data_IF_995242276630
#
_entry.id   IF_995242276630
#
_cell.length_a   1.000
_cell.length_b   1.000
_cell.length_c   1.000
_cell.angle_alpha   90.00
_cell.angle_beta   90.00
_cell.angle_gamma   90.00
#
_symmetry.space_group_name_H-M   'P 1'
#
loop_
_entity.id
_entity.type
_entity.pdbx_description
1 polymer ?
#
# COMPACT_ATOMS: atom_id res chain seq x y z
N UNK A 1 -2.75 -35.08 4.17
CA UNK A 1 -3.53 -33.91 2.85
C UNK A 1 -3.73 -33.40 4.29
N UNK A 2 -3.73 -32.02 4.44
CA UNK A 2 -4.14 -31.02 5.65
C UNK A 2 -5.64 -29.85 5.46
N UNK A 3 -6.24 -29.93 5.54
CA UNK A 3 -7.37 -29.38 5.58
C UNK A 3 -7.11 -27.84 5.77
N UNK A 4 -7.16 -27.26 5.36
CA UNK A 4 -6.85 -25.40 5.43
C UNK A 4 -8.11 -25.38 6.36
N UNK A 5 -8.61 -24.67 7.55
CA UNK A 5 -9.52 -24.44 7.87
C UNK A 5 -9.47 -22.63 8.12
N UNK A 6 -10.03 -21.74 6.59
CA UNK A 6 -10.11 -20.66 6.98
C UNK A 6 -11.55 -19.79 8.11
N UNK A 7 -10.32 -19.40 9.15
CA UNK A 7 -11.36 -18.37 10.05
C UNK A 7 -11.71 -17.80 9.40
N UNK A 8 -13.00 -18.05 9.39
CA UNK A 8 -14.07 -16.48 8.87
C UNK A 8 -14.13 -15.59 10.17
N UNK A 9 -13.17 -14.80 10.49
CA UNK A 9 -13.18 -13.74 11.07
C UNK A 9 -14.16 -12.96 10.63
N UNK A 10 -15.37 -12.52 11.24
CA UNK A 10 -16.45 -11.89 11.97
C UNK A 10 -16.52 -10.67 12.14
N UNK A 11 -15.33 -9.87 11.54
CA UNK A 11 -14.82 -8.42 11.76
C UNK A 11 -15.64 -7.78 10.44
N UNK A 12 -16.66 -6.91 10.33
CA UNK A 12 -16.94 -6.22 10.03
C UNK A 12 -16.27 -4.78 10.03
N UNK A 13 -15.37 -4.75 9.24
CA UNK A 13 -14.68 -3.49 9.45
C UNK A 13 -15.09 -3.07 7.49
N UNK A 14 -16.33 -2.52 7.51
CA UNK A 14 -16.84 -1.91 6.71
C UNK A 14 -16.35 -0.96 5.46
N UNK A 15 -15.10 -1.81 4.80
CA UNK A 15 -14.10 -0.82 4.22
C UNK A 15 -14.94 0.24 3.68
N UNK A 16 -14.07 1.54 4.48
CA UNK A 16 -14.93 2.95 3.93
C UNK A 16 -13.96 3.23 2.78
N UNK A 17 -14.78 3.46 2.01
CA UNK A 17 -14.77 4.35 0.52
C UNK A 17 -13.98 5.53 0.41
N UNK A 18 -12.90 5.80 0.59
CA UNK A 18 -12.08 7.43 0.35
C UNK A 18 -13.06 8.22 -0.80
N UNK A 19 -13.42 9.04 0.37
CA UNK A 19 -14.61 9.94 -0.39
C UNK A 19 -13.92 11.19 -1.22
N UNK A 20 -14.37 12.36 -1.66
CA UNK A 20 -13.89 13.38 -2.20
C UNK A 20 -13.42 14.53 -1.43
N UNK A 21 -13.97 14.47 0.09
CA UNK A 21 -14.13 14.78 1.53
C UNK A 21 -12.62 14.64 2.20
N UNK A 22 -12.32 13.17 1.66
CA UNK A 22 -11.20 12.92 2.59
C UNK A 22 -10.05 13.07 1.49
N UNK A 23 -9.99 13.90 0.75
CA UNK A 23 -8.79 14.66 0.01
C UNK A 23 -8.91 15.91 0.61
N UNK A 24 -9.07 16.42 1.41
CA UNK A 24 -9.12 18.01 2.09
C UNK A 24 -8.60 17.57 3.16
N UNK A 25 -8.82 16.48 3.73
CA UNK A 25 -7.88 16.55 5.14
C UNK A 25 -6.35 15.29 4.82
N UNK A 26 -5.11 16.12 4.79
CA UNK A 26 -4.08 15.40 4.41
C UNK A 26 -3.76 14.43 5.15
N UNK A 27 -4.52 13.72 5.33
CA UNK A 27 -4.08 12.19 6.11
C UNK A 27 -3.04 11.65 5.08
N UNK A 28 -1.96 11.49 5.81
CA UNK A 28 -0.98 10.86 5.01
C UNK A 28 -0.41 9.58 6.34
N UNK A 29 -0.05 7.88 5.56
CA UNK A 29 0.58 6.79 6.31
C UNK A 29 1.41 7.11 6.21
N UNK A 30 1.99 7.20 7.73
CA UNK A 30 3.28 7.36 8.58
C UNK A 30 4.16 5.66 8.45
N UNK A 31 3.38 5.23 8.85
CA UNK A 31 4.19 3.75 8.63
C UNK A 31 3.27 2.21 7.72
N UNK A 32 4.13 1.41 7.36
CA UNK A 32 3.36 0.65 6.87
C UNK A 32 4.77 -0.58 7.19
N UNK A 33 3.38 -1.72 7.26
CA UNK A 33 4.36 -2.86 7.40
C UNK A 33 4.00 -4.13 6.39
N UNK A 34 4.63 -5.13 5.77
CA UNK A 34 4.57 -6.46 5.14
C UNK A 34 3.99 -7.51 6.97
N UNK A 35 3.43 -8.43 6.38
CA UNK A 35 3.00 -9.38 7.66
C UNK A 35 4.56 -9.73 8.25
N UNK A 36 5.67 -9.55 7.83
CA UNK A 36 7.03 -9.93 8.17
C UNK A 36 7.51 -9.21 9.41
N UNK A 37 6.91 -7.80 9.07
CA UNK A 37 7.22 -6.38 10.08
C UNK A 37 8.41 -5.62 9.06
N UNK A 38 8.77 -6.21 7.85
CA UNK A 38 9.51 -4.72 7.15
C UNK A 38 8.66 -3.55 6.81
N UNK A 39 9.08 -2.79 6.70
CA UNK A 39 8.76 -0.97 6.11
C UNK A 39 8.60 -1.01 4.82
N UNK A 40 7.67 -0.79 4.42
CA UNK A 40 7.12 -0.66 3.30
C UNK A 40 7.36 1.09 2.62
N UNK A 41 7.49 1.90 3.88
CA UNK A 41 7.37 3.24 3.61
C UNK A 41 9.23 3.33 2.82
N UNK A 42 9.61 4.23 1.85
CA UNK A 42 10.95 3.80 1.46
C UNK A 42 11.09 5.46 0.83
N UNK A 43 12.35 5.77 1.13
CA UNK A 43 12.62 6.68 -0.11
C UNK A 43 13.23 6.46 -1.63
N UNK A 44 12.68 5.57 -2.19
CA UNK A 44 12.46 5.43 -3.41
C UNK A 44 11.46 6.39 -5.04
N UNK A 45 10.22 7.11 -4.02
CA UNK A 45 9.59 7.82 -4.47
C UNK A 45 9.37 9.02 -3.28
N UNK A 46 9.27 10.04 -3.73
CA UNK A 46 9.01 11.22 -2.87
C UNK A 46 7.54 11.80 -3.43
N UNK A 47 6.71 12.06 -2.68
CA UNK A 47 5.03 12.46 -3.02
C UNK A 47 4.72 13.19 -2.01
N UNK A 48 4.53 14.64 -2.42
CA UNK A 48 4.40 15.52 -1.61
C UNK A 48 5.20 16.07 -0.89
N UNK A 49 6.73 15.56 -0.65
CA UNK A 49 7.29 15.70 -0.04
C UNK A 49 7.36 14.47 1.43
N UNK A 50 6.67 13.16 1.34
CA UNK A 50 6.36 12.39 1.84
C UNK A 50 7.30 11.11 1.05
N UNK A 51 7.65 10.22 1.61
CA UNK A 51 8.47 8.70 1.51
C UNK A 51 7.20 7.65 1.01
N UNK A 52 7.46 7.58 -0.11
CA UNK A 52 6.40 6.51 -0.95
C UNK A 52 6.43 5.05 -0.03
N UNK A 53 5.07 4.43 -0.22
CA UNK A 53 4.91 3.17 0.03
C UNK A 53 5.52 2.40 -1.17
N UNK A 54 6.50 1.30 -1.05
CA UNK A 54 7.05 0.52 -2.32
C UNK A 54 6.78 -0.84 -1.71
N UNK A 55 6.07 -1.29 -3.46
CA UNK A 55 6.05 -3.24 -3.08
C UNK A 55 6.86 -3.12 -4.22
N UNK A 56 7.32 -4.50 -4.40
CA UNK A 56 7.53 -5.41 -5.52
C UNK A 56 6.78 -5.80 -5.81
N UNK A 57 6.53 -5.85 -7.53
CA UNK A 57 5.90 -6.54 -8.07
C UNK A 57 6.46 -7.60 -9.24
N UNK A 58 5.53 -8.65 -9.28
CA UNK A 58 6.41 -9.65 -9.34
C UNK A 58 5.09 -10.65 -10.27
N UNK A 59 5.57 -10.76 -11.89
CA UNK A 59 5.16 -11.79 -12.82
C UNK A 59 5.34 -13.05 -13.30
N UNK A 60 5.20 -13.92 -13.92
CA UNK A 60 5.84 -14.84 -14.81
C UNK A 60 7.28 -14.59 -15.46
N UNK A 61 7.48 -13.48 -16.32
CA UNK A 61 8.23 -12.95 -17.25
C UNK A 61 8.66 -11.97 -16.63
N UNK A 62 8.59 -11.23 -15.00
CA UNK A 62 9.73 -9.90 -14.52
C UNK A 62 9.11 -9.77 -13.89
N UNK A 63 9.72 -8.41 -12.81
CA UNK A 63 9.88 -8.43 -11.50
C UNK A 63 9.88 -6.59 -11.37
N UNK A 64 9.48 -5.94 -10.87
CA UNK A 64 10.22 -4.34 -10.94
C UNK A 64 9.32 -4.10 -9.59
N UNK A 65 9.33 -2.74 -9.15
CA UNK A 65 9.34 -1.93 -7.92
C UNK A 65 8.18 -1.25 -8.46
N UNK A 66 7.12 -0.80 -7.30
CA UNK A 66 5.72 0.07 -7.79
C UNK A 66 5.67 0.64 -6.21
N UNK A 67 6.00 2.32 -6.71
CA UNK A 67 6.05 2.83 -5.44
C UNK A 67 4.24 3.88 -5.44
N UNK A 68 4.31 3.60 -4.02
CA UNK A 68 2.27 4.49 -4.18
C UNK A 68 2.94 5.75 -3.27
N UNK A 69 1.80 6.82 -3.47
CA UNK A 69 1.69 8.12 -2.72
C UNK A 69 0.74 7.22 -1.68
N UNK A 70 1.85 7.83 -0.10
CA UNK A 70 1.61 7.55 1.09
C UNK A 70 0.30 8.70 1.64
N UNK A 71 -0.40 9.43 0.61
CA UNK A 71 -1.35 10.33 0.95
C UNK A 71 -2.28 9.40 0.56
N UNK A 72 -3.56 9.62 1.94
CA UNK A 72 -4.74 9.09 1.35
C UNK A 72 -5.62 9.87 0.62
N UNK A 73 -5.94 9.13 -0.63
CA UNK A 73 -7.43 9.91 -1.75
C UNK A 73 -5.87 10.25 -2.81
N UNK A 74 -4.74 10.43 -2.66
CA UNK A 74 -3.57 10.66 -3.90
C UNK A 74 -3.62 9.83 -4.68
N UNK A 75 -3.92 9.11 -5.71
CA UNK A 75 -3.48 7.88 -6.98
C UNK A 75 -2.10 8.40 -7.74
N UNK A 76 -0.76 9.16 -7.17
CA UNK A 76 0.25 9.08 -7.89
C UNK A 76 0.84 8.29 -7.66
N UNK A 77 1.67 7.43 -8.52
CA UNK A 77 2.54 6.16 -8.37
C UNK A 77 3.47 6.59 -9.29
N UNK A 78 5.01 5.52 -8.99
CA UNK A 78 6.06 5.83 -9.95
C UNK A 78 6.71 4.10 -10.13
N UNK A 79 6.67 4.03 -11.19
CA UNK A 79 7.44 2.56 -11.34
C UNK A 79 8.58 2.26 -11.87
N UNK A 80 9.38 1.23 -11.08
CA UNK A 80 11.15 1.20 -11.16
C UNK A 80 11.38 -0.13 -11.84
N UNK A 81 12.60 -0.45 -12.55
CA UNK A 81 12.59 -1.79 -12.77
C UNK A 81 12.00 -2.15 -13.38
N UNK A 82 11.27 -1.87 -14.52
CA UNK A 82 10.45 -3.08 -15.07
C UNK A 82 11.10 -2.84 -16.73
#
# INVERSE_FOLDING_TARGET
MGIFQRLTGAGSDKRRTITERDQEQNIVVEECFCPNGHSLITQQAVFASYPGITLALKNEQQSGLLSLSPIIGDRSRSFFNF
#
